data_IF_035572484312
#
_entry.id   IF_035572484312
#
_cell.length_a   1.000
_cell.length_b   1.000
_cell.length_c   1.000
_cell.angle_alpha   90.00
_cell.angle_beta   90.00
_cell.angle_gamma   90.00
#
_symmetry.space_group_name_H-M   'P 1'
#
loop_
_entity.id
_entity.type
_entity.pdbx_description
1 polymer ?
#
# COMPACT_ATOMS: atom_id res chain seq x y z
N UNK A 1 -4.62 11.84 -3.61
CA UNK A 1 -4.18 11.83 -4.94
C UNK A 1 -2.75 11.25 -5.06
N UNK A 2 -1.74 11.67 -3.78
CA UNK A 2 -0.72 11.31 -3.62
C UNK A 2 -0.73 9.97 -2.70
N UNK A 3 -1.43 9.60 -1.91
CA UNK A 3 -1.79 7.93 -1.60
C UNK A 3 -1.90 7.32 -2.92
N UNK A 4 -2.51 7.53 -3.63
CA UNK A 4 -2.40 6.76 -5.14
C UNK A 4 -1.21 7.10 -6.18
N UNK A 5 -0.71 7.56 -6.16
CA UNK A 5 0.55 7.69 -6.83
C UNK A 5 2.00 7.02 -6.23
N UNK A 6 1.54 7.13 -4.49
CA UNK A 6 2.68 6.21 -4.20
C UNK A 6 2.10 4.63 -4.13
N UNK A 7 1.20 4.27 -3.94
CA UNK A 7 0.32 2.85 -3.81
C UNK A 7 0.81 2.54 -5.75
N UNK A 8 0.76 3.27 -6.53
CA UNK A 8 0.86 2.97 -8.02
C UNK A 8 2.25 2.33 -8.16
N UNK A 9 3.08 3.78 -7.39
CA UNK A 9 4.63 3.74 -8.24
C UNK A 9 5.09 2.16 -7.75
N UNK A 10 4.40 1.88 -6.34
CA UNK A 10 4.99 0.43 -5.20
C UNK A 10 4.54 -0.45 -6.33
N UNK A 11 3.52 -0.41 -6.34
CA UNK A 11 3.08 -1.54 -7.19
C UNK A 11 3.58 -2.02 -8.88
N UNK A 12 3.93 -0.85 -9.41
CA UNK A 12 4.85 -1.32 -10.55
C UNK A 12 5.92 -1.62 -10.65
N UNK A 13 6.68 -0.97 -9.47
CA UNK A 13 7.85 -1.22 -9.02
C UNK A 13 8.14 -2.71 -8.08
N UNK A 14 7.08 -3.24 -8.49
CA UNK A 14 6.87 -4.96 -7.06
C UNK A 14 7.63 -4.31 -5.59
N UNK A 15 7.57 -3.71 -5.16
CA UNK A 15 7.72 -3.14 -3.62
C UNK A 15 6.82 -3.07 -2.62
N UNK A 16 7.16 -3.39 -1.45
CA UNK A 16 6.39 -3.44 -0.37
C UNK A 16 6.11 -2.12 0.16
N UNK A 17 5.09 -1.74 0.13
CA UNK A 17 4.37 -0.25 1.32
C UNK A 17 4.25 -0.51 2.52
N UNK A 18 5.03 0.37 3.70
CA UNK A 18 4.75 0.36 4.93
C UNK A 18 3.65 1.28 4.57
N UNK A 19 2.48 1.01 5.44
CA UNK A 19 1.31 2.40 5.71
C UNK A 19 0.11 1.34 7.21
N UNK A 20 -0.23 2.65 7.67
CA UNK A 20 -0.85 2.40 8.91
C UNK A 20 -2.33 2.10 8.19
N UNK A 21 -2.83 2.43 6.89
CA UNK A 21 -3.98 2.81 6.26
C UNK A 21 -4.37 1.18 5.26
N UNK A 22 -4.30 0.07 5.75
CA UNK A 22 -3.97 -1.32 4.49
C UNK A 22 -5.40 -1.27 4.21
N UNK A 23 -6.65 -0.78 4.81
CA UNK A 23 -7.72 -0.74 4.10
C UNK A 23 -8.22 0.11 2.59
N UNK A 24 -7.64 1.09 2.46
CA UNK A 24 -7.70 1.87 1.40
C UNK A 24 -6.54 1.26 0.74
N UNK A 25 -5.54 0.84 0.73
CA UNK A 25 -4.66 0.61 -0.23
C UNK A 25 -5.20 -1.07 -0.64
N UNK A 26 -5.45 -1.84 -0.22
CA UNK A 26 -6.37 -2.66 -0.23
C UNK A 26 -6.91 -2.74 -1.39
N UNK A 27 -7.93 -1.62 -1.01
CA UNK A 27 -9.06 -1.78 -2.06
C UNK A 27 -8.95 -0.94 -3.51
N UNK A 28 -8.02 -0.14 -3.46
CA UNK A 28 -6.65 1.01 -4.61
C UNK A 28 -6.21 0.06 -5.01
N UNK A 29 -5.53 -1.26 -4.79
CA UNK A 29 -4.60 -1.65 -5.42
C UNK A 29 -4.20 -3.29 -5.09
N UNK A 30 -5.59 -4.11 -5.34
CA UNK A 30 -5.44 -5.44 -4.41
C UNK A 30 -4.46 -6.53 -4.43
N UNK A 31 -3.45 -6.28 -5.55
CA UNK A 31 -2.19 -6.67 -5.54
C UNK A 31 -1.06 -5.85 -5.13
N UNK A 32 -0.84 -4.89 -4.34
CA UNK A 32 0.20 -4.50 -3.63
C UNK A 32 0.40 -5.03 -2.60
N UNK A 33 1.59 -5.15 -2.50
CA UNK A 33 2.04 -5.85 -0.89
C UNK A 33 1.99 -5.00 0.16
N UNK A 34 1.48 -5.13 0.89
CA UNK A 34 1.26 -4.06 2.47
C UNK A 34 2.29 -4.91 3.28
N UNK A 35 2.72 -3.66 4.11
CA UNK A 35 3.58 -4.21 5.37
C UNK A 35 2.61 -3.03 6.37
N UNK A 36 2.03 -3.87 7.49
CA UNK A 36 1.27 -3.11 8.57
C UNK A 36 2.29 -2.74 10.03
N UNK A 37 1.82 -2.08 10.64
CA UNK A 37 2.77 -2.47 12.24
C UNK A 37 2.16 -3.00 12.85
N UNK A 38 2.46 -3.80 14.03
CA UNK A 38 1.53 -4.97 14.19
C UNK A 38 0.82 -3.60 15.58
N UNK A 39 -0.51 -4.10 15.94
CA UNK A 39 -1.07 -3.09 16.60
C UNK A 39 -1.03 -4.12 18.47
N UNK A 40 0.11 -3.82 18.87
CA UNK A 40 -0.02 -4.77 20.69
C UNK A 40 -1.44 -4.05 21.32
#
# INVERSE_FOLDING_TARGET
>A
LADFLIGAHALVERVPLLTRDTRRYRQAFPGLELIAPEVE
#
